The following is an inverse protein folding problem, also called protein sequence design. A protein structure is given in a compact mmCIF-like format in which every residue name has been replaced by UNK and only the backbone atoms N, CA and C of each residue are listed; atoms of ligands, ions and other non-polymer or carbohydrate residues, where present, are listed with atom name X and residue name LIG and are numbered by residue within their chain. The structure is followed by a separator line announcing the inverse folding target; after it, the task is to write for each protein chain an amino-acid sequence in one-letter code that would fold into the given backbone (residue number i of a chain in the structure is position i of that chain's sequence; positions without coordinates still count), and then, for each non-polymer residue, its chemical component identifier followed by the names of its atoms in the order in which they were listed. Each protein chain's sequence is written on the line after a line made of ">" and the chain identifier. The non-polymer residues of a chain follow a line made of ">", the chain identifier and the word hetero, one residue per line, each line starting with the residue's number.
data_IF_774928646912
#
_entry.id   IF_774928646912
#
_cell.length_a   1.000
_cell.length_b   1.000
_cell.length_c   1.000
_cell.angle_alpha   90.00
_cell.angle_beta   90.00
_cell.angle_gamma   90.00
#
_symmetry.space_group_name_H-M   'P 1'
#
loop_
_entity.id
_entity.type
_entity.pdbx_description
1 polymer ?
#
# COMPACT_ATOMS: atom_id res chain seq x y z
N UNK A 1 4.55 -14.48 -16.04
CA UNK A 1 3.69 -14.50 -16.92
C UNK A 1 2.64 -13.15 -16.63
N UNK A 2 3.13 -11.96 -17.59
CA UNK A 2 2.18 -11.31 -17.13
C UNK A 2 1.09 -10.86 -17.36
N UNK A 3 0.14 -10.41 -16.42
CA UNK A 3 -1.61 -11.25 -17.34
C UNK A 3 -1.42 -9.30 -17.47
N UNK A 4 -2.80 -9.82 -18.66
CA UNK A 4 -3.50 -8.66 -18.72
C UNK A 4 -4.38 -7.67 -18.51
N UNK A 5 -4.59 -6.34 -18.74
CA UNK A 5 -5.82 -6.08 -17.52
C UNK A 5 -7.59 -6.78 -17.75
N UNK A 6 -7.50 -7.09 -16.33
CA UNK A 6 -9.10 -7.68 -16.19
C UNK A 6 -10.00 -6.49 -16.24
N UNK A 7 -10.50 -6.09 -17.65
CA UNK A 7 -11.49 -5.17 -17.14
C UNK A 7 -12.62 -5.10 -17.02
N UNK A 8 -13.50 -6.50 -17.21
CA UNK A 8 -14.39 -7.21 -17.17
C UNK A 8 -14.41 -7.12 -15.78
N UNK A 9 -13.72 -8.03 -14.93
CA UNK A 9 -13.73 -7.80 -13.33
C UNK A 9 -13.55 -6.66 -12.82
N UNK A 10 -12.81 -5.37 -12.95
CA UNK A 10 -13.07 -4.16 -12.58
C UNK A 10 -14.06 -3.79 -12.71
N UNK A 11 -14.60 -3.27 -13.82
CA UNK A 11 -15.97 -2.78 -14.11
C UNK A 11 -16.88 -3.56 -13.09
N UNK A 12 -16.64 -4.86 -13.22
CA UNK A 12 -17.94 -5.26 -12.33
C UNK A 12 -17.84 -5.27 -10.66
N UNK A 13 -16.50 -5.39 -10.39
CA UNK A 13 -16.61 -4.94 -9.31
C UNK A 13 -16.85 -3.14 -8.66
N UNK A 14 -16.27 -2.69 -9.42
CA UNK A 14 -16.70 -0.45 -9.20
C UNK A 14 -18.24 -0.87 -9.19
N UNK A 15 -18.85 -1.38 -10.36
CA UNK A 15 -20.31 -1.20 -10.32
C UNK A 15 -20.74 -1.95 -9.15
N UNK A 16 -20.63 -3.26 -8.48
CA UNK A 16 -21.41 -3.63 -7.06
C UNK A 16 -21.33 -2.48 -6.25
N UNK A 17 -20.58 -1.87 -6.79
CA UNK A 17 -20.13 -0.58 -5.57
C UNK A 17 -20.66 0.72 -5.28
N UNK A 18 -21.22 0.68 -6.69
CA UNK A 18 -22.33 1.88 -7.46
C UNK A 18 -21.03 2.73 -7.55
N UNK A 19 -19.90 2.51 -8.16
CA UNK A 19 -18.53 3.31 -8.61
C UNK A 19 -18.39 3.19 -10.50
N UNK A 20 -18.26 3.86 -10.92
CA UNK A 20 -17.26 3.84 -12.67
C UNK A 20 -15.92 4.36 -12.31
N UNK A 21 -15.99 4.11 -14.04
CA UNK A 21 -14.41 4.48 -14.53
C UNK A 21 -14.22 5.72 -14.08
N UNK A 22 -15.00 6.85 -14.01
CA UNK A 22 -14.77 7.99 -14.19
C UNK A 22 -13.87 8.42 -12.35
N UNK A 23 -14.94 7.89 -11.63
CA UNK A 23 -14.87 8.40 -9.96
C UNK A 23 -13.31 7.78 -9.68
N UNK A 24 -13.26 6.34 -10.23
CA UNK A 24 -11.83 5.66 -10.26
C UNK A 24 -10.42 6.36 -10.87
N UNK A 25 -10.92 7.22 -12.12
CA UNK A 25 -10.01 7.94 -12.63
C UNK A 25 -9.75 9.32 -11.40
N UNK A 26 -10.60 9.68 -11.54
CA UNK A 26 -10.91 11.01 -10.23
C UNK A 26 -9.82 10.63 -9.41
N UNK A 27 -10.18 9.52 -8.42
CA UNK A 27 -9.79 8.87 -7.13
C UNK A 27 -8.19 9.17 -7.10
N UNK A 28 -8.13 8.25 -8.73
CA UNK A 28 -6.83 7.66 -8.61
C UNK A 28 -5.75 8.94 -8.98
N UNK A 29 -5.93 10.10 -9.21
CA UNK A 29 -5.86 11.36 -10.02
C UNK A 29 -5.83 11.46 -11.52
N UNK A 30 -5.78 10.18 -11.90
CA UNK A 30 -5.88 9.85 -13.52
C UNK A 30 -6.90 10.85 -13.82
N UNK A 31 -6.58 11.10 -15.42
CA UNK A 31 -7.46 11.34 -16.59
C UNK A 31 -7.76 10.38 -16.83
N UNK A 32 -9.28 10.89 -17.37
CA UNK A 32 -9.93 9.97 -18.40
C UNK A 32 -8.73 9.12 -19.39
N UNK A 33 -8.53 9.53 -20.17
CA UNK A 33 -7.39 9.04 -21.28
C UNK A 33 -6.30 8.44 -20.81
N UNK A 34 -6.03 8.89 -19.45
CA UNK A 34 -4.65 8.09 -18.72
C UNK A 34 -5.33 6.75 -18.24
N UNK A 35 -6.25 6.63 -17.98
CA UNK A 35 -6.98 5.43 -17.37
C UNK A 35 -7.24 4.55 -18.79
N UNK A 36 -8.30 5.09 -19.74
CA UNK A 36 -8.22 4.11 -21.01
C UNK A 36 -6.82 3.39 -21.05
N UNK A 37 -5.64 4.25 -21.47
CA UNK A 37 -4.49 4.03 -21.95
C UNK A 37 -3.74 2.45 -20.64
N UNK A 38 -4.56 3.19 -19.51
CA UNK A 38 -3.90 1.69 -18.43
C UNK A 38 -5.12 0.78 -18.91
N UNK A 39 -6.73 0.83 -19.19
CA UNK A 39 -6.81 -0.49 -19.11
C UNK A 39 -6.88 -1.18 -20.28
N UNK A 40 -6.39 -0.43 -21.07
CA UNK A 40 -5.75 -1.03 -22.64
C UNK A 40 -4.38 -1.37 -22.65
N UNK A 41 -4.02 -1.62 -21.62
CA UNK A 41 -2.57 -2.15 -21.48
C UNK A 41 -1.77 -1.61 -21.82
N UNK A 42 -1.57 -0.20 -22.14
CA UNK A 42 -0.94 1.05 -23.26
C UNK A 42 0.23 1.76 -21.72
N UNK A 43 -0.02 1.88 -21.24
CA UNK A 43 0.36 2.60 -19.75
C UNK A 43 0.27 1.64 -18.52
N UNK A 44 1.31 1.23 -17.77
CA UNK A 44 1.29 0.86 -16.62
C UNK A 44 0.89 1.70 -15.65
N UNK A 45 0.50 1.31 -14.39
CA UNK A 45 -0.10 1.71 -13.28
C UNK A 45 1.04 1.94 -11.88
N UNK A 46 1.38 3.06 -11.66
CA UNK A 46 1.95 3.14 -10.50
C UNK A 46 1.60 2.62 -9.16
N UNK A 47 2.55 2.36 -7.97
CA UNK A 47 2.05 2.11 -6.50
C UNK A 47 0.68 2.47 -6.27
N UNK A 48 1.07 4.27 -6.32
CA UNK A 48 -0.20 4.91 -5.92
C UNK A 48 -1.14 4.68 -6.29
N UNK A 49 -1.44 4.33 -7.75
CA UNK A 49 -2.39 4.61 -8.51
C UNK A 49 -2.98 3.08 -7.90
N UNK A 50 -2.27 2.09 -7.85
CA UNK A 50 -2.84 0.70 -7.50
C UNK A 50 -3.52 0.49 -6.10
N UNK A 51 -2.88 1.39 -5.08
CA UNK A 51 -3.18 1.70 -3.94
C UNK A 51 -4.87 1.71 -3.98
N UNK A 52 -5.17 3.16 -4.33
CA UNK A 52 -6.68 3.51 -4.56
C UNK A 52 -7.42 2.74 -5.17
N UNK A 53 -7.02 1.81 -6.74
CA UNK A 53 -7.69 0.90 -7.40
C UNK A 53 -8.29 -0.78 -6.70
N UNK A 54 -7.18 -0.75 -5.54
CA UNK A 54 -7.43 -1.73 -4.83
C UNK A 54 -8.74 -1.37 -3.51
N UNK A 55 -8.36 -0.11 -3.05
CA UNK A 55 -9.06 0.42 -1.96
C UNK A 55 -10.81 0.90 -2.50
N UNK A 56 -10.91 1.27 -3.97
CA UNK A 56 -12.13 1.16 -4.90
C UNK A 56 -13.02 0.47 -4.71
N UNK A 57 -12.45 -1.00 -5.01
CA UNK A 57 -12.70 -2.00 -5.42
C UNK A 57 -12.94 -2.93 -4.28
N UNK A 58 -12.48 -2.62 -2.94
CA UNK A 58 -12.62 -3.39 -1.81
C UNK A 58 -11.71 -5.19 -1.77
N UNK A 59 -10.72 -4.59 -2.38
CA UNK A 59 -9.76 -5.89 -2.37
C UNK A 59 -8.63 -5.91 -2.08
N UNK A 60 -7.55 -7.09 -1.88
CA UNK A 60 -5.99 -6.64 -0.96
C UNK A 60 -5.21 -5.84 -2.80
N UNK A 61 -3.95 -5.15 -2.40
CA UNK A 61 -3.25 -4.24 -3.34
C UNK A 61 -2.89 -5.51 -4.54
N UNK A 62 -2.48 -6.65 -3.76
CA UNK A 62 -2.21 -8.39 -4.69
C UNK A 62 -3.28 -8.86 -5.63
N UNK A 63 -4.02 -8.78 -5.16
CA UNK A 63 -5.57 -8.80 -6.13
C UNK A 63 -5.73 -7.94 -7.26
N UNK A 64 -5.65 -6.75 -6.85
CA UNK A 64 -5.86 -5.62 -7.57
C UNK A 64 -4.71 -5.84 -8.71
N UNK A 65 -3.40 -6.04 -7.96
CA UNK A 65 -2.07 -5.96 -9.04
C UNK A 65 -2.08 -7.17 -10.31
N UNK A 66 -2.71 -8.29 -9.68
CA UNK A 66 -2.58 -9.33 -10.28
C UNK A 66 -4.19 -8.79 -11.34
N UNK A 67 -4.87 -8.47 -11.21
CA UNK A 67 -6.14 -8.13 -11.96
C UNK A 67 -5.72 -7.26 -12.51
N UNK A 68 -4.93 -6.27 -12.88
CA UNK A 68 -4.24 -5.06 -13.56
C UNK A 68 -3.42 -5.45 -14.23
N UNK A 69 -2.81 -6.85 -14.21
CA UNK A 69 -1.85 -7.45 -15.17
C UNK A 69 -0.34 -6.97 -14.29
N UNK A 70 -0.14 -5.83 -13.44
CA UNK A 70 0.93 -5.44 -13.07
C UNK A 70 1.59 -6.27 -11.80
N UNK A 71 2.75 -6.73 -12.46
CA UNK A 71 4.13 -7.54 -11.62
C UNK A 71 4.10 -7.14 -10.14
N UNK A 72 4.48 -7.90 -8.94
CA UNK A 72 4.69 -7.16 -7.24
C UNK A 72 5.61 -6.58 -7.84
N UNK A 73 6.21 -5.42 -8.31
CA UNK A 73 6.92 -4.66 -8.02
C UNK A 73 6.09 -3.27 -8.10
N UNK A 74 5.07 -3.26 -8.65
CA UNK A 74 3.75 -2.13 -8.93
C UNK A 74 3.22 -1.91 -7.46
N UNK A 75 3.17 -3.56 -6.44
CA UNK A 75 2.61 -3.45 -5.21
C UNK A 75 3.49 -3.27 -3.89
N UNK A 76 3.94 -2.24 -4.32
CA UNK A 76 5.16 -1.79 -3.04
C UNK A 76 4.54 -1.47 -1.67
N UNK A 77 5.07 -1.85 -0.67
CA UNK A 77 5.01 -2.39 0.67
C UNK A 77 4.34 -1.07 1.03
N UNK A 78 2.91 -0.99 1.97
CA UNK A 78 2.11 -0.17 2.34
C UNK A 78 2.81 1.13 3.19
N UNK A 79 3.07 2.05 2.81
CA UNK A 79 3.62 3.04 3.24
C UNK A 79 3.66 3.02 5.00
N UNK A 80 2.08 2.41 5.46
CA UNK A 80 1.84 2.74 6.70
C UNK A 80 2.77 1.62 7.17
N UNK A 81 3.02 0.61 6.99
CA UNK A 81 3.77 -0.89 7.12
C UNK A 81 5.41 0.00 7.49
N UNK A 82 6.13 0.67 6.14
CA UNK A 82 7.35 1.36 6.70
C UNK A 82 6.83 2.30 7.81
N UNK A 83 6.16 2.95 7.74
CA UNK A 83 6.26 3.92 9.07
C UNK A 83 6.14 2.89 10.28
N UNK A 84 5.29 1.90 10.45
CA UNK A 84 5.34 1.03 11.71
C UNK A 84 6.39 0.22 11.74
N UNK A 85 7.26 -0.67 10.99
CA UNK A 85 8.72 -1.11 11.19
C UNK A 85 9.48 0.23 11.76
N UNK A 86 9.55 1.73 11.00
CA UNK A 86 10.43 2.98 11.24
C UNK A 86 9.99 3.08 13.62
N UNK A 87 8.67 2.80 13.50
CA UNK A 87 8.50 3.01 15.45
C UNK A 87 8.55 1.73 15.75
N UNK A 88 8.80 0.68 15.05
CA UNK A 88 8.82 -0.47 15.82
C UNK A 88 10.40 -0.20 16.51
N UNK A 89 11.46 -0.20 15.26
CA UNK A 89 12.73 0.25 15.59
C UNK A 89 12.95 1.32 16.40
N UNK A 90 12.36 2.06 16.34
CA UNK A 90 12.30 2.89 17.27
C UNK A 90 12.63 3.03 19.24
N UNK A 91 11.16 2.25 19.10
CA UNK A 91 10.76 1.42 20.27
C UNK A 91 11.64 0.78 20.80
N UNK A 92 12.12 0.19 19.95
CA UNK A 92 13.05 -1.09 20.50
C UNK A 92 14.10 -0.31 20.65
N UNK A 93 15.02 0.48 20.45
CA UNK A 93 16.19 1.14 20.14
C UNK A 93 15.88 2.10 22.59
N UNK A 94 14.60 2.65 22.34
CA UNK A 94 14.26 3.38 23.73
C UNK A 94 13.44 2.35 24.57
N UNK A 95 13.84 0.93 24.43
CA UNK A 95 13.51 0.04 25.32
C UNK A 95 14.73 -0.29 26.38
N UNK A 96 15.76 -0.42 25.08
CA UNK A 96 17.30 -0.70 25.67
C UNK A 96 17.82 0.73 26.54
N UNK A 97 17.75 1.73 25.63
CA UNK A 97 18.30 2.81 26.74
C UNK A 97 17.69 2.84 28.36
N UNK A 98 15.78 2.67 28.41
CA UNK A 98 15.69 2.44 29.59
C UNK A 98 16.08 2.10 30.31
N UNK A 99 16.14 0.47 29.68
CA UNK A 99 16.93 -0.68 30.72
C UNK A 99 18.28 -0.69 31.50
N UNK A 100 19.05 0.48 30.30
CA UNK A 100 20.50 0.88 30.12
C UNK A 100 20.83 1.14 31.91
N UNK A 101 19.37 2.81 31.37
CA UNK A 101 19.48 4.03 32.57
C UNK A 101 18.99 2.65 34.16
N UNK A 102 18.14 1.91 34.24
CA UNK A 102 17.28 1.47 35.36
C UNK A 102 18.82 0.48 36.09
N UNK A 103 19.39 -0.01 35.05
CA UNK A 103 20.23 -0.88 35.80
C UNK A 103 21.31 0.02 35.99
N UNK A 104 21.90 0.85 35.76
CA UNK A 104 22.63 1.78 36.25
C UNK A 104 22.04 2.79 37.95
N UNK A 105 20.81 3.04 37.51
CA UNK A 105 20.40 2.98 38.91
C UNK A 105 20.57 2.40 39.60
N UNK A 106 19.97 1.53 39.41
CA UNK A 106 20.23 -0.26 40.51
C UNK A 106 21.78 -0.74 41.29
N UNK A 107 22.40 -0.34 40.09
CA UNK A 107 23.92 -0.53 40.37
C UNK A 107 24.50 0.73 41.43
N UNK A 108 24.10 2.17 41.33
CA UNK A 108 24.54 3.84 42.13
C UNK A 108 23.67 3.03 43.73
N UNK A 109 22.13 2.92 43.58
CA UNK A 109 21.80 2.31 45.08
C UNK A 109 22.42 1.27 45.86
N UNK A 110 24.04 0.59 45.37
CA UNK A 110 23.59 -0.77 45.86
C UNK A 110 25.28 -0.46 46.68
N UNK A 111 26.07 0.65 46.00
CA UNK A 111 27.15 0.91 46.29
C UNK A 111 26.96 2.45 47.62
N UNK A 112 25.67 2.58 47.62
CA UNK A 112 25.62 3.21 49.19
C UNK A 112 25.01 3.08 50.30
#
# INVERSE_FOLDING_TARGET
>A
MALFFDHHWYDARLAERGLDRATLAAAAGLSAADLDLVFKDQREIGPAELAVFAEMTGVSRDEAAHRAGVGAHAAPVDPAAERTARLEARVAALEAQVAGLAAAEAARSRSS
#
